data_IF_266395278255
#
_entry.id   IF_266395278255
#
_cell.length_a   1.000
_cell.length_b   1.000
_cell.length_c   1.000
_cell.angle_alpha   90.00
_cell.angle_beta   90.00
_cell.angle_gamma   90.00
#
_symmetry.space_group_name_H-M   'P 1'
#
loop_
_entity.id
_entity.type
_entity.pdbx_description
1 polymer ?
#
# COMPACT_ATOMS: atom_id res chain seq x y z
N UNK A 1 28.72 -11.99 19.18
CA UNK A 1 28.67 -11.14 18.50
C UNK A 1 27.21 -10.59 17.58
N UNK A 2 26.47 -9.82 17.96
CA UNK A 2 25.16 -9.61 17.75
C UNK A 2 24.95 -8.58 16.22
N UNK A 3 24.79 -9.59 15.30
CA UNK A 3 24.16 -8.69 14.18
C UNK A 3 23.18 -8.02 14.14
N UNK A 4 23.14 -6.81 13.53
CA UNK A 4 22.36 -5.79 13.75
C UNK A 4 21.32 -5.63 12.22
N UNK A 5 20.05 -6.38 12.33
CA UNK A 5 19.36 -6.80 11.14
C UNK A 5 19.28 -5.35 10.73
N UNK A 6 19.89 -4.86 9.74
CA UNK A 6 19.06 -3.85 8.79
C UNK A 6 17.81 -3.89 8.41
N UNK A 7 17.13 -3.40 9.06
CA UNK A 7 15.39 -3.14 8.27
C UNK A 7 15.28 -2.60 6.68
N UNK A 8 14.57 -3.41 5.89
CA UNK A 8 14.44 -3.30 4.29
C UNK A 8 13.13 -2.59 4.72
N UNK A 9 12.91 -1.20 3.49
CA UNK A 9 11.59 -0.69 3.43
C UNK A 9 11.41 -0.68 2.34
N UNK A 10 10.06 -1.64 1.76
CA UNK A 10 9.33 -1.20 0.04
C UNK A 10 8.18 -0.68 0.42
N UNK A 11 8.47 0.77 0.10
CA UNK A 11 6.90 1.43 -0.34
C UNK A 11 7.46 2.55 -0.65
N UNK A 12 6.21 3.11 -1.15
CA UNK A 12 5.65 4.65 -1.29
C UNK A 12 5.06 4.57 -0.32
N UNK A 13 5.06 6.30 0.44
CA UNK A 13 4.47 6.92 1.47
C UNK A 13 3.85 8.48 0.13
N UNK A 14 2.30 8.09 1.10
CA UNK A 14 1.91 9.50 0.90
C UNK A 14 1.83 10.56 2.01
N UNK A 15 2.24 11.71 2.24
CA UNK A 15 2.33 12.40 2.65
C UNK A 15 0.92 12.94 3.15
N UNK A 16 0.25 13.01 3.93
CA UNK A 16 -0.92 13.52 4.55
C UNK A 16 -0.65 15.30 4.75
N UNK A 17 -1.28 16.14 4.39
CA UNK A 17 -0.71 17.41 4.47
C UNK A 17 -2.09 17.80 5.56
N UNK A 18 -2.02 17.95 6.82
CA UNK A 18 -3.14 19.07 7.19
C UNK A 18 -3.41 20.45 7.24
N UNK A 19 -4.23 21.28 6.10
CA UNK A 19 -4.45 22.50 6.07
C UNK A 19 -5.70 22.94 7.34
N UNK A 20 -4.73 23.29 8.52
CA UNK A 20 -5.62 24.38 9.24
C UNK A 20 -5.93 25.70 8.82
N UNK A 21 -7.54 25.76 8.57
CA UNK A 21 -8.23 26.67 8.29
C UNK A 21 -9.05 27.70 9.30
N UNK A 22 -8.42 28.46 9.54
CA UNK A 22 -8.52 29.18 10.39
C UNK A 22 -10.08 30.15 10.00
N UNK A 23 -11.16 30.25 10.61
CA UNK A 23 -12.46 30.80 10.14
C UNK A 23 -12.63 32.25 11.51
N UNK A 24 -12.91 32.99 11.05
CA UNK A 24 -13.15 34.17 12.39
C UNK A 24 -14.49 34.49 12.68
N UNK A 25 -14.09 34.87 13.86
CA UNK A 25 -14.70 35.24 14.80
C UNK A 25 -16.29 35.47 14.20
N UNK A 26 -17.33 35.64 14.07
CA UNK A 26 -18.98 36.18 14.63
C UNK A 26 -19.46 36.77 15.81
N UNK A 27 -19.61 37.27 16.65
CA UNK A 27 -19.76 37.33 17.96
C UNK A 27 -21.81 37.58 17.69
N UNK A 28 -22.21 36.65 18.54
CA UNK A 28 -24.14 37.13 19.08
C UNK A 28 -24.20 36.53 20.32
N UNK A 29 -24.79 37.05 21.11
CA UNK A 29 -24.63 36.88 22.08
C UNK A 29 -26.08 35.98 22.26
N UNK A 30 -26.45 35.16 22.66
CA UNK A 30 -27.81 34.84 24.40
C UNK A 30 -28.28 33.03 24.37
N UNK A 31 -28.42 33.55 25.37
CA UNK A 31 -29.38 32.47 26.86
C UNK A 31 -29.30 31.48 27.08
N UNK A 32 -28.24 31.32 28.56
CA UNK A 32 -28.09 30.03 29.54
C UNK A 32 -29.45 29.06 28.98
N UNK A 33 -29.14 28.18 28.63
CA UNK A 33 -29.66 26.96 29.00
C UNK A 33 -28.96 26.00 29.38
N UNK A 34 -29.21 25.22 30.08
CA UNK A 34 -28.18 24.33 31.33
C UNK A 34 -27.00 23.72 30.51
N UNK A 35 -25.86 23.71 30.37
CA UNK A 35 -24.85 23.15 30.58
C UNK A 35 -24.67 21.60 30.88
N UNK A 36 -25.26 20.48 29.87
CA UNK A 36 -24.62 19.27 30.52
C UNK A 36 -23.39 19.24 30.05
N UNK A 37 -22.46 18.50 30.86
CA UNK A 37 -20.98 18.74 30.56
C UNK A 37 -21.18 17.40 29.42
N UNK A 38 -20.99 17.68 27.96
CA UNK A 38 -20.53 16.61 27.15
C UNK A 38 -19.27 15.63 27.84
N UNK A 39 -19.35 14.72 27.63
CA UNK A 39 -18.61 13.12 27.93
C UNK A 39 -16.95 14.00 27.22
N UNK A 40 -15.98 14.18 28.07
CA UNK A 40 -14.91 14.58 27.91
C UNK A 40 -13.95 14.28 26.40
N UNK A 41 -14.00 14.91 25.49
CA UNK A 41 -13.32 14.14 24.56
C UNK A 41 -12.44 13.34 24.59
N UNK A 42 -11.97 12.21 24.96
CA UNK A 42 -11.45 10.89 25.13
C UNK A 42 -10.13 11.41 23.57
N UNK A 43 -9.09 12.52 23.86
CA UNK A 43 -7.74 12.37 23.27
C UNK A 43 -7.94 10.71 23.23
N UNK A 44 -7.80 9.87 21.33
CA UNK A 44 -7.43 8.95 21.20
C UNK A 44 -6.05 8.76 21.52
N UNK A 45 -5.36 7.31 21.64
CA UNK A 45 -4.04 6.80 22.37
C UNK A 45 -3.79 7.08 21.42
N UNK A 46 -2.52 7.38 20.84
CA UNK A 46 -1.84 7.47 19.62
C UNK A 46 -0.35 6.49 19.98
N UNK A 47 -0.46 5.53 18.88
CA UNK A 47 1.05 4.50 18.82
C UNK A 47 1.46 4.95 17.48
N UNK A 48 2.34 3.77 16.89
CA UNK A 48 3.45 4.06 16.22
C UNK A 48 2.88 2.71 15.29
N UNK A 49 2.87 3.54 14.04
CA UNK A 49 1.73 2.37 12.52
C UNK A 49 3.08 1.41 12.67
N UNK A 50 2.42 -0.17 12.94
CA UNK A 50 3.22 -1.03 12.01
C UNK A 50 3.76 -0.48 10.53
N UNK A 51 3.16 -0.23 9.70
CA UNK A 51 3.49 0.06 8.41
C UNK A 51 3.67 1.16 7.73
N UNK A 52 4.25 2.25 8.40
CA UNK A 52 4.52 3.50 7.96
C UNK A 52 5.87 4.33 8.99
N UNK A 53 5.41 3.37 10.28
CA UNK A 53 6.28 4.70 11.33
C UNK A 53 5.93 5.94 11.87
N UNK A 54 4.55 6.36 11.49
CA UNK A 54 3.85 7.51 11.75
C UNK A 54 3.10 7.11 13.13
N UNK A 55 3.12 8.42 13.85
CA UNK A 55 1.87 8.24 15.37
C UNK A 55 0.38 8.52 14.12
N UNK A 56 -0.40 7.45 14.56
CA UNK A 56 -1.08 6.95 14.22
C UNK A 56 -2.45 6.71 15.48
N UNK A 57 -3.58 6.58 15.17
CA UNK A 57 -4.48 6.78 16.01
C UNK A 57 -4.67 5.27 16.49
N UNK A 58 -4.68 4.73 17.91
CA UNK A 58 -4.57 3.48 17.75
C UNK A 58 -5.42 2.77 17.29
N UNK A 59 -6.43 2.86 17.14
CA UNK A 59 -8.18 1.92 16.03
C UNK A 59 -7.30 1.99 14.61
N UNK A 60 -6.18 2.89 13.98
CA UNK A 60 -5.83 2.68 12.77
C UNK A 60 -4.39 2.10 13.04
N UNK A 61 -3.59 2.03 13.95
CA UNK A 61 -2.11 2.11 14.19
C UNK A 61 -2.24 0.19 14.54
N UNK A 62 -2.89 -0.43 14.90
CA UNK A 62 -3.41 -1.46 15.93
C UNK A 62 -4.58 -2.44 14.54
N UNK A 63 -4.94 -1.98 13.98
CA UNK A 63 -5.85 -2.20 13.06
C UNK A 63 -4.92 -3.24 11.96
N UNK A 64 -5.31 -4.35 11.62
CA UNK A 64 -4.48 -5.00 10.35
C UNK A 64 -5.35 -4.43 8.92
N UNK A 65 -4.01 -4.05 8.42
CA UNK A 65 -4.30 -3.65 7.02
C UNK A 65 -4.66 -4.31 6.47
N UNK A 66 -5.69 -3.56 4.90
CA UNK A 66 -6.24 -4.46 3.50
C UNK A 66 -4.86 -4.33 2.54
N UNK A 67 -4.48 -5.47 2.10
CA UNK A 67 -3.26 -5.43 0.89
C UNK A 67 -4.30 -5.51 -0.29
N UNK A 68 -4.70 -4.36 -1.12
CA UNK A 68 -5.76 -4.48 -2.58
C UNK A 68 -4.64 -4.71 -3.94
N UNK A 69 -5.14 -5.81 -4.28
CA UNK A 69 -4.28 -6.14 -5.58
C UNK A 69 -4.73 -5.32 -6.83
N UNK A 70 -4.57 -4.28 -7.40
CA UNK A 70 -4.26 -3.35 -8.46
C UNK A 70 -4.00 -3.71 -9.42
N UNK A 71 -3.98 -3.18 -10.84
CA UNK A 71 -3.86 -3.16 -12.11
C UNK A 71 -2.84 -2.13 -12.54
N UNK A 72 -2.10 -2.16 -13.24
CA UNK A 72 -0.85 -1.39 -13.80
C UNK A 72 -0.50 -1.17 -15.22
N UNK A 73 -1.13 -1.83 -15.79
CA UNK A 73 -1.20 -1.36 -17.45
C UNK A 73 -1.78 0.30 -17.92
N UNK A 74 -1.90 0.86 -19.38
CA UNK A 74 -2.59 2.06 -19.09
C UNK A 74 -3.86 1.88 -19.74
N UNK A 75 -4.72 0.46 -19.93
CA UNK A 75 -5.93 0.67 -19.35
C UNK A 75 -6.65 0.51 -17.86
N UNK A 76 -5.64 -0.53 -16.88
CA UNK A 76 -5.95 0.10 -15.76
C UNK A 76 -5.52 0.98 -15.09
N UNK A 77 -4.75 2.38 -15.48
CA UNK A 77 -4.52 3.58 -15.09
C UNK A 77 -5.09 4.46 -15.39
N UNK A 78 -4.83 5.41 -14.23
CA UNK A 78 -4.81 5.71 -12.62
C UNK A 78 -5.44 4.61 -12.13
N UNK A 79 -4.70 4.69 -11.29
CA UNK A 79 -5.55 3.56 -9.88
C UNK A 79 -6.06 4.71 -9.19
N UNK A 80 -7.03 4.36 -8.34
CA UNK A 80 -7.93 4.76 -7.28
C UNK A 80 -7.68 4.45 -5.85
N UNK A 81 -7.19 5.12 -4.97
CA UNK A 81 -6.94 5.36 -3.43
C UNK A 81 -5.35 4.35 -3.46
N UNK A 82 -4.61 4.42 -4.27
CA UNK A 82 -3.00 3.93 -4.17
C UNK A 82 -2.53 4.85 -3.25
N UNK A 83 -2.49 6.58 -3.60
CA UNK A 83 -1.87 7.15 -2.90
C UNK A 83 -2.13 7.13 -0.82
N UNK A 84 -3.04 6.29 -0.70
CA UNK A 84 -2.84 6.27 0.55
C UNK A 84 -2.54 5.21 0.96
N UNK A 85 -2.08 4.28 0.47
CA UNK A 85 -1.43 3.40 0.80
C UNK A 85 0.11 3.68 1.60
N UNK A 86 0.49 2.99 2.69
CA UNK A 86 1.61 2.98 3.59
C UNK A 86 2.89 2.24 2.69
N UNK A 87 2.97 1.46 2.04
CA UNK A 87 3.31 0.40 1.47
C UNK A 87 2.72 0.03 0.14
N UNK A 88 3.77 -0.01 -1.06
CA UNK A 88 2.85 -0.10 -2.42
C UNK A 88 4.09 -1.24 -3.10
N UNK A 89 3.77 -2.69 -3.06
CA UNK A 89 4.41 -3.78 -3.83
C UNK A 89 4.31 -3.60 -5.38
N UNK A 90 5.55 -3.34 -6.25
CA UNK A 90 5.35 -3.16 -7.87
C UNK A 90 6.56 -4.63 -8.28
N UNK A 91 5.37 -5.53 -8.83
CA UNK A 91 6.01 -7.05 -10.10
C UNK A 91 5.50 -7.34 -11.30
N UNK A 92 6.51 -7.74 -11.72
CA UNK A 92 6.01 -7.91 -13.39
C UNK A 92 5.12 -9.19 -13.29
N UNK A 93 3.52 -9.47 -13.75
CA UNK A 93 2.93 -10.50 -14.43
C UNK A 93 3.31 -11.33 -15.65
N UNK A 94 2.36 -11.75 -15.78
CA UNK A 94 2.29 -12.20 -17.49
C UNK A 94 2.07 -10.95 -18.37
N UNK A 95 2.62 -11.20 -19.67
CA UNK A 95 2.22 -9.87 -20.71
C UNK A 95 2.89 -8.91 -20.57
N UNK A 96 4.17 -8.83 -19.75
CA UNK A 96 5.19 -8.15 -19.91
C UNK A 96 4.82 -6.93 -18.95
N UNK A 97 3.82 -6.59 -18.25
CA UNK A 97 3.14 -5.79 -17.57
C UNK A 97 3.70 -5.82 -15.87
N UNK A 98 3.40 -4.82 -15.60
CA UNK A 98 3.46 -5.08 -13.44
C UNK A 98 1.81 -5.01 -13.07
N UNK A 99 2.28 -5.62 -11.68
CA UNK A 99 0.45 -4.60 -10.99
C UNK A 99 1.23 -4.33 -9.86
N UNK A 100 0.30 -3.61 -9.25
CA UNK A 100 0.61 -2.94 -8.03
C UNK A 100 -0.19 -3.55 -6.93
N UNK A 101 0.32 -3.82 -5.65
CA UNK A 101 -0.52 -4.05 -4.28
C UNK A 101 -0.31 -2.87 -3.25
N UNK A 102 -1.32 -2.21 -2.90
CA UNK A 102 -1.29 -1.08 -2.13
C UNK A 102 -1.98 -2.18 -0.87
N UNK A 103 -0.85 -1.65 0.66
CA UNK A 103 -1.31 -2.08 1.80
C UNK A 103 -1.77 -0.60 2.32
N UNK A 104 -3.11 -0.79 3.17
CA UNK A 104 -3.63 0.43 3.86
C UNK A 104 -4.40 0.14 5.00
N UNK A 105 -3.78 0.98 5.50
CA UNK A 105 -4.45 1.10 7.15
C UNK A 105 -5.12 1.95 7.59
N UNK A 106 -5.01 3.06 7.22
CA UNK A 106 -6.28 4.03 7.45
C UNK A 106 -6.76 4.22 6.01
N UNK A 107 -8.10 3.56 5.43
CA UNK A 107 -9.12 3.45 4.64
C UNK A 107 -10.44 3.92 4.60
N UNK A 108 -10.67 3.90 5.77
CA UNK A 108 -12.17 4.21 6.20
C UNK A 108 -12.77 5.31 5.50
N UNK A 109 -12.04 6.69 5.18
CA UNK A 109 -12.96 7.36 4.32
C UNK A 109 -12.79 7.24 2.67
N UNK A 110 -12.03 5.69 2.17
CA UNK A 110 -11.97 5.74 1.05
C UNK A 110 -13.11 5.31 -0.10
N UNK A 111 -13.99 6.36 -0.69
CA UNK A 111 -14.76 5.89 -1.08
C UNK A 111 -14.47 4.87 -2.70
N UNK A 112 -12.87 4.78 -3.06
CA UNK A 112 -12.96 4.26 -4.51
C UNK A 112 -11.65 3.41 -4.43
N UNK A 113 -11.54 2.22 -4.60
CA UNK A 113 -10.26 1.68 -4.41
C UNK A 113 -9.75 0.85 -5.27
N UNK A 114 -8.62 0.75 -6.46
CA UNK A 114 -8.38 -0.61 -7.18
C UNK A 114 -8.00 0.19 -8.96
N UNK A 115 -8.17 0.19 -9.91
CA UNK A 115 -8.68 -1.19 -10.22
C UNK A 115 -8.14 -2.29 -9.98
N UNK A 116 -9.14 -3.35 -9.19
CA UNK A 116 -9.22 -4.52 -8.47
C UNK A 116 -8.77 -5.50 -9.30
N UNK A 117 -7.91 -6.52 -9.40
CA UNK A 117 -6.95 -7.44 -10.01
C UNK A 117 -6.86 -9.17 -9.65
N UNK A 118 -6.46 -9.67 -10.03
CA UNK A 118 -6.29 -11.60 -9.74
C UNK A 118 -5.07 -10.94 -9.09
N UNK A 119 -5.24 -12.21 -8.36
CA UNK A 119 -3.87 -12.52 -6.84
C UNK A 119 -3.33 -13.25 -8.68
N UNK A 120 -1.91 -12.93 -7.67
CA UNK A 120 -0.62 -13.53 -8.07
C UNK A 120 -0.18 -14.60 -6.52
N UNK A 121 0.45 -15.84 -7.07
CA UNK A 121 1.29 -16.38 -5.49
C UNK A 121 1.77 -15.67 -4.90
N UNK A 122 3.13 -15.19 -5.56
CA UNK A 122 4.16 -14.09 -4.81
C UNK A 122 3.60 -12.69 -4.21
N UNK A 123 2.63 -12.12 -4.34
CA UNK A 123 1.83 -11.30 -4.02
C UNK A 123 1.09 -11.98 -2.51
N UNK A 124 0.80 -13.13 -2.61
CA UNK A 124 0.24 -13.23 -1.02
C UNK A 124 1.53 -13.52 -0.46
N UNK A 125 2.66 -13.87 -0.24
CA UNK A 125 3.67 -13.50 0.74
C UNK A 125 3.71 -12.52 1.09
N UNK A 126 4.07 -11.30 -0.24
CA UNK A 126 4.41 -9.90 0.58
C UNK A 126 3.53 -9.23 1.22
N UNK A 127 1.91 -9.70 1.10
CA UNK A 127 0.92 -9.07 1.70
C UNK A 127 1.09 -9.78 3.27
N UNK A 128 1.15 -11.27 3.26
CA UNK A 128 1.42 -11.80 4.79
C UNK A 128 2.50 -11.44 5.43
N UNK A 129 3.19 -10.64 5.04
CA UNK A 129 4.22 -9.78 5.86
C UNK A 129 3.75 -9.04 6.86
N UNK A 130 2.61 -8.43 6.50
CA UNK A 130 2.12 -7.44 6.90
C UNK A 130 1.11 -8.26 8.07
N UNK A 131 0.20 -9.35 7.42
CA UNK A 131 -0.87 -9.93 8.26
C UNK A 131 -2.09 -9.09 7.50
N UNK A 132 -1.53 -8.85 6.64
CA UNK A 132 -3.13 -7.77 5.91
C UNK A 132 -4.52 -8.91 5.22
N UNK A 133 -5.42 -8.18 5.10
CA UNK A 133 -6.32 -9.24 4.81
C UNK A 133 -6.06 -9.31 3.20
N UNK A 134 -6.15 -9.60 2.16
CA UNK A 134 -6.01 -9.62 1.03
C UNK A 134 -6.66 -9.50 0.12
N UNK A 135 -7.41 -8.07 -0.42
CA UNK A 135 -8.05 -7.86 -1.79
C UNK A 135 -8.10 -8.01 -2.99
N UNK A 136 -8.66 -9.50 -4.09
CA UNK A 136 -8.25 -9.36 -5.04
C UNK A 136 -9.46 -10.18 -6.03
N UNK A 137 -9.80 -9.69 -7.37
CA UNK A 137 -10.50 -10.46 -8.14
C UNK A 137 -10.15 -11.43 -9.33
N UNK A 138 -10.06 -12.52 -8.61
CA UNK A 138 -10.00 -13.79 -9.26
C UNK A 138 -7.78 -13.97 -8.82
N UNK A 139 -7.78 -14.88 -9.40
CA UNK A 139 -6.39 -15.76 -9.45
C UNK A 139 -5.76 -16.20 -10.16
N UNK A 140 -4.69 -16.27 -10.44
CA UNK A 140 -3.73 -17.57 -11.56
C UNK A 140 -3.92 -18.28 -10.77
N UNK A 141 -3.59 -19.65 -11.69
CA UNK A 141 -3.90 -21.10 -11.26
C UNK A 141 -2.87 -21.50 -9.89
N UNK A 142 -1.68 -21.01 -10.28
CA UNK A 142 -0.53 -21.33 -9.24
C UNK A 142 -0.58 -20.76 -8.01
N UNK A 143 -1.70 -19.77 -7.58
CA UNK A 143 -2.27 -19.09 -6.59
C UNK A 143 -3.58 -19.79 -5.63
N UNK A 144 -4.49 -20.85 -6.45
CA UNK A 144 -5.09 -21.64 -5.68
C UNK A 144 -4.32 -22.42 -4.48
N UNK A 145 -3.42 -22.81 -4.76
CA UNK A 145 -3.50 -24.13 -3.63
C UNK A 145 -3.34 -23.10 -2.21
N UNK A 146 -2.38 -21.88 -2.26
CA UNK A 146 -2.29 -21.38 -1.01
C UNK A 146 -3.28 -20.58 -0.56
N UNK A 147 -4.15 -20.06 -1.33
CA UNK A 147 -5.28 -19.59 -1.08
C UNK A 147 -6.61 -20.73 -0.65
N UNK A 148 -6.42 -22.02 -0.98
CA UNK A 148 -7.14 -23.12 -0.68
C UNK A 148 -6.77 -23.77 0.93
N UNK A 149 -5.59 -23.75 1.11
CA UNK A 149 -4.91 -23.70 2.22
C UNK A 149 -4.86 -22.68 3.42
N UNK A 150 -5.65 -21.36 2.37
CA UNK A 150 -5.85 -20.26 3.71
C UNK A 150 -4.76 -19.61 4.41
N UNK A 151 -3.39 -19.38 3.56
CA UNK A 151 -2.24 -19.17 4.17
C UNK A 151 -2.24 -17.70 4.12
N UNK A 152 -3.64 -17.01 3.76
CA UNK A 152 -3.84 -15.74 3.98
C UNK A 152 -5.32 -15.63 4.12
N UNK A 153 -6.06 -14.76 4.83
CA UNK A 153 -7.33 -13.89 4.66
C UNK A 153 -7.24 -13.30 3.87
N UNK A 154 -8.06 -14.20 2.90
CA UNK A 154 -8.70 -12.60 1.93
C UNK A 154 -10.01 -12.28 1.55
N UNK A 155 -9.93 -11.92 0.29
CA UNK A 155 -11.60 -11.43 -0.17
C UNK A 155 -11.21 -11.84 -1.56
N UNK A 156 -12.11 -12.55 -2.14
CA UNK A 156 -11.87 -13.25 -3.90
C UNK A 156 -13.25 -12.30 -4.28
N UNK A 157 -13.08 -11.81 -4.91
CA UNK A 157 -14.42 -10.92 -5.76
C UNK A 157 -15.20 -12.07 -6.56
N UNK A 158 -14.44 -12.94 -7.15
CA UNK A 158 -15.13 -14.07 -7.54
C UNK A 158 -15.96 -15.15 -6.77
N UNK A 159 -15.84 -14.88 -5.47
CA UNK A 159 -16.60 -15.55 -4.03
C UNK A 159 -17.47 -15.17 -3.98
N UNK A 160 -17.13 -13.72 -3.60
CA UNK A 160 -18.15 -12.86 -2.77
C UNK A 160 -18.83 -11.97 -3.52
N UNK A 161 -18.67 -11.51 -4.81
CA UNK A 161 -18.89 -10.75 -5.62
C UNK A 161 -19.02 -8.93 -5.10
N UNK A 162 -20.44 -8.51 -5.05
CA UNK A 162 -20.95 -7.18 -4.92
C UNK A 162 -20.63 -7.23 -3.76
N UNK A 163 -20.82 -8.16 -2.51
CA UNK A 163 -20.37 -7.67 -1.03
C UNK A 163 -19.66 -6.91 -0.64
N UNK A 164 -17.69 -7.10 -1.27
CA UNK A 164 -16.88 -6.56 -0.88
C UNK A 164 -16.41 -5.88 -2.34
N UNK A 165 -17.26 -5.64 -3.36
CA UNK A 165 -17.05 -5.17 -4.75
C UNK A 165 -17.64 -4.57 -5.37
N UNK A 166 -17.64 -3.67 -6.14
CA UNK A 166 -18.82 -2.82 -7.62
C UNK A 166 -17.75 -3.10 -8.46
N UNK A 167 -18.66 -2.82 -9.73
CA UNK A 167 -17.92 -2.42 -10.91
C UNK A 167 -18.78 -0.99 -11.25
N UNK A 168 -17.70 -0.10 -12.17
CA UNK A 168 -17.96 1.14 -12.40
C UNK A 168 -18.18 1.06 -13.67
N UNK A 169 -18.72 1.86 -14.34
CA UNK A 169 -19.69 2.43 -15.80
C UNK A 169 -18.37 3.14 -17.14
N UNK A 170 -17.52 3.87 -16.29
CA UNK A 170 -16.24 4.66 -16.74
C UNK A 170 -15.12 3.71 -17.88
N UNK A 171 -15.09 2.20 -16.86
CA UNK A 171 -14.12 1.87 -17.38
C UNK A 171 -14.87 0.56 -17.69
N UNK A 172 -14.19 -0.37 -18.84
CA UNK A 172 -14.21 -1.75 -19.49
C UNK A 172 -14.36 -2.76 -18.54
N UNK A 173 -14.62 -3.73 -19.10
CA UNK A 173 -14.35 -4.68 -18.01
C UNK A 173 -13.21 -5.57 -18.28
N UNK A 174 -11.87 -6.19 -17.92
CA UNK A 174 -11.72 -6.52 -16.58
C UNK A 174 -11.20 -5.46 -15.31
N UNK A 175 -11.05 -3.97 -16.27
CA UNK A 175 -10.69 -2.48 -15.69
C UNK A 175 -11.28 -1.55 -14.42
N UNK A 176 -12.79 -2.17 -14.66
CA UNK A 176 -13.60 -1.66 -13.67
C UNK A 176 -14.38 -2.32 -12.82
N UNK A 177 -13.51 -3.25 -11.71
CA UNK A 177 -13.69 -3.92 -10.63
C UNK A 177 -13.15 -2.83 -9.45
N UNK A 178 -14.16 -2.35 -8.38
CA UNK A 178 -13.01 -1.59 -7.14
C UNK A 178 -14.06 -1.96 -6.12
N UNK A 179 -13.13 -1.45 -4.82
CA UNK A 179 -14.14 -1.68 -3.86
C UNK A 179 -13.63 -0.55 -2.93
N UNK A 180 -14.32 -0.31 -1.88
CA UNK A 180 -14.30 0.98 -0.98
C UNK A 180 -14.15 0.59 0.66
N UNK A 181 -14.43 1.64 1.53
CA UNK A 181 -14.44 1.22 2.96
C UNK A 181 -15.08 -0.06 3.36
N UNK A 182 -16.66 1.22 2.87
CA UNK A 182 -17.80 -0.26 3.14
C UNK A 182 -17.93 -1.52 2.64
N UNK A 183 -17.73 -1.59 1.61
CA UNK A 183 -17.04 -2.91 0.85
C UNK A 183 -16.19 -3.83 1.61
N UNK A 184 -15.02 -3.05 1.89
CA UNK A 184 -14.11 -3.78 2.27
C UNK A 184 -14.62 -4.15 3.83
N UNK A 185 -15.35 -3.71 4.56
CA UNK A 185 -15.20 -4.14 5.91
C UNK A 185 -17.18 -5.05 6.09
N UNK A 186 -17.84 -4.94 4.71
CA UNK A 186 -18.90 -5.97 4.76
C UNK A 186 -18.16 -7.16 4.56
N UNK A 187 -17.24 -7.29 3.37
CA UNK A 187 -16.24 -8.75 2.93
C UNK A 187 -15.99 -9.22 4.35
N UNK A 188 -14.84 -8.49 5.08
CA UNK A 188 -14.03 -8.81 6.42
C UNK A 188 -15.14 -9.22 7.43
N UNK A 189 -16.29 -9.12 7.68
CA UNK A 189 -17.48 -9.21 8.24
C UNK A 189 -18.05 -10.58 7.64
N UNK A 190 -18.62 -10.81 6.83
CA UNK A 190 -18.85 -11.63 5.79
C UNK A 190 -18.20 -12.98 6.49
N UNK A 191 -16.84 -12.73 5.92
CA UNK A 191 -15.92 -13.87 6.26
C UNK A 191 -15.49 -14.28 7.84
N UNK A 192 -15.71 -12.99 8.55
CA UNK A 192 -15.75 -13.38 9.94
C UNK A 192 -13.96 -13.18 10.23
N UNK A 193 -13.60 -12.86 9.17
CA UNK A 193 -11.95 -11.83 9.95
C UNK A 193 -11.88 -11.77 11.07
N UNK A 194 -10.70 -11.35 11.53
CA UNK A 194 -10.38 -10.72 12.70
C UNK A 194 -9.27 -9.60 11.76
N UNK A 195 -10.19 -8.46 12.64
CA UNK A 195 -8.93 -7.19 12.13
C UNK A 195 -8.02 -7.16 13.36
N UNK A 196 -7.83 -7.28 14.30
CA UNK A 196 -6.73 -7.65 14.99
C UNK A 196 -5.76 -8.18 14.86
N UNK A 197 -3.97 -7.76 14.95
CA UNK A 197 -3.05 -8.11 14.47
C UNK A 197 -3.00 -9.52 15.48
N UNK A 198 -2.42 -10.72 14.99
CA UNK A 198 -2.14 -11.36 16.20
C UNK A 198 -0.78 -11.41 17.08
N UNK A 199 -1.20 -11.33 18.38
CA UNK A 199 -0.35 -11.26 19.86
C UNK A 199 1.28 -11.42 19.54
N UNK A 200 1.72 -11.99 18.97
CA UNK A 200 2.67 -12.05 18.51
C UNK A 200 3.60 -11.08 17.64
N UNK A 201 2.83 -10.11 16.84
CA UNK A 201 2.91 -9.53 15.31
C UNK A 201 3.87 -8.07 16.22
N UNK A 202 5.00 -7.75 16.01
CA UNK A 202 5.69 -6.42 16.55
C UNK A 202 5.84 -5.71 14.85
N UNK A 203 5.42 -5.63 13.97
CA UNK A 203 5.37 -4.95 12.45
C UNK A 203 6.65 -5.74 11.86
N UNK A 204 6.56 -5.42 10.28
CA UNK A 204 7.61 -5.89 9.82
C UNK A 204 8.73 -5.49 9.64
N UNK A 205 8.90 -3.63 9.86
CA UNK A 205 10.17 -2.70 9.43
C UNK A 205 10.05 -2.21 11.02
N UNK A 206 11.61 -1.61 11.06
CA UNK A 206 12.23 -1.42 11.87
C UNK A 206 12.24 0.09 11.84
N UNK A 207 11.33 1.07 11.95
CA UNK A 207 11.54 2.78 11.85
C UNK A 207 12.77 3.51 13.22
N UNK A 208 13.29 4.26 12.32
CA UNK A 208 14.41 5.40 13.55
C UNK A 208 13.04 6.09 14.43
N UNK A 209 14.02 6.30 14.97
CA UNK A 209 12.81 7.05 15.86
C UNK A 209 12.80 8.54 15.42
N UNK A 210 11.63 9.14 15.99
CA UNK A 210 11.18 10.64 16.09
C UNK A 210 12.46 11.70 15.65
N UNK A 211 12.10 12.08 15.12
CA UNK A 211 12.94 12.99 14.38
C UNK A 211 14.56 13.24 14.12
N UNK A 212 14.71 11.34 13.73
CA UNK A 212 15.70 11.23 13.22
C UNK A 212 16.29 10.82 11.70
N UNK A 213 16.95 12.02 10.89
CA UNK A 213 16.80 11.37 9.37
C UNK A 213 18.13 11.04 9.72
N UNK A 214 17.96 9.84 8.85
CA UNK A 214 18.64 8.81 8.69
C UNK A 214 19.49 9.11 6.92
N UNK A 215 20.57 10.00 6.47
CA UNK A 215 20.78 9.92 5.33
C UNK A 215 22.04 8.81 4.98
N UNK A 216 21.72 7.66 4.52
CA UNK A 216 22.93 6.58 4.31
C UNK A 216 24.10 7.05 3.51
N UNK A 217 25.47 6.37 4.06
CA UNK A 217 26.65 6.83 3.15
C UNK A 217 26.27 6.19 2.01
N UNK A 218 26.19 6.35 0.70
CA UNK A 218 25.80 5.92 -0.56
C UNK A 218 25.76 6.43 -2.07
N UNK A 219 25.89 5.76 -2.93
CA UNK A 219 25.72 6.59 -3.70
C UNK A 219 24.68 7.28 -4.26
N UNK A 220 24.56 8.46 -4.99
CA UNK A 220 23.92 9.54 -5.22
C UNK A 220 22.29 8.71 -6.20
N UNK A 221 21.21 9.13 -6.16
CA UNK A 221 20.24 7.92 -6.52
C UNK A 221 18.83 9.49 -6.78
N UNK A 222 19.22 10.62 -7.30
CA UNK A 222 18.33 11.41 -7.62
C UNK A 222 17.25 11.16 -8.59
N UNK A 223 17.68 10.18 -9.23
CA UNK A 223 16.67 9.72 -10.45
C UNK A 223 16.86 8.32 -10.22
N UNK A 224 15.75 7.39 -10.07
CA UNK A 224 15.98 6.28 -10.52
C UNK A 224 14.80 5.43 -11.35
N UNK A 225 15.24 4.83 -12.66
CA UNK A 225 14.65 4.25 -13.54
C UNK A 225 14.72 2.50 -12.98
N UNK A 226 13.33 2.00 -13.60
CA UNK A 226 13.02 0.38 -13.93
C UNK A 226 12.94 0.16 -15.14
N UNK A 227 14.37 -0.05 -15.75
CA UNK A 227 14.12 -0.25 -16.84
C UNK A 227 13.56 -1.66 -17.57
N UNK A 228 13.58 -2.67 -16.02
CA UNK A 228 12.96 -3.94 -16.74
C UNK A 228 11.45 -4.16 -16.54
N UNK A 229 11.00 -2.91 -16.22
CA UNK A 229 9.39 -3.03 -16.63
C UNK A 229 9.19 -2.32 -17.89
N UNK A 230 8.99 -3.06 -18.62
CA UNK A 230 8.76 -2.04 -20.28
C UNK A 230 7.48 -1.95 -20.97
N UNK A 231 6.56 -2.41 -20.34
CA UNK A 231 5.31 -1.27 -20.64
C UNK A 231 5.32 -0.47 -20.38
N UNK A 232 5.52 0.12 -18.62
CA UNK A 232 4.88 1.36 -17.78
C UNK A 232 6.19 2.33 -17.69
N UNK A 233 7.35 1.74 -17.84
CA UNK A 233 9.00 2.65 -17.83
C UNK A 233 8.53 3.40 -16.73
N UNK A 234 8.52 2.66 -15.50
CA UNK A 234 8.27 3.74 -14.01
C UNK A 234 9.60 4.14 -13.71
N UNK A 235 9.46 5.52 -12.98
CA UNK A 235 10.83 6.39 -12.67
C UNK A 235 10.39 6.86 -11.79
N UNK A 236 11.35 7.32 -10.65
CA UNK A 236 11.16 7.89 -9.63
C UNK A 236 12.69 9.58 -9.45
N UNK A 237 11.64 10.50 -9.19
CA UNK A 237 12.77 11.66 -9.18
C UNK A 237 12.79 12.67 -7.63
N UNK A 238 13.74 12.30 -7.20
CA UNK A 238 13.67 12.48 -5.60
C UNK A 238 13.72 14.36 -5.80
N UNK A 239 12.63 14.95 -4.67
CA UNK A 239 12.86 16.37 -4.45
C UNK A 239 13.13 16.62 -3.28
N UNK A 240 14.04 17.56 -3.20
CA UNK A 240 14.90 18.09 -2.44
C UNK A 240 14.46 19.34 -1.29
N UNK A 241 13.61 19.43 -1.57
CA UNK A 241 12.26 20.39 -1.14
C UNK A 241 11.59 19.36 -0.04
N UNK A 242 10.76 18.76 -0.90
CA UNK A 242 9.89 17.84 0.27
C UNK A 242 10.59 16.42 0.46
N UNK A 243 11.54 16.11 0.55
CA UNK A 243 12.45 15.66 0.75
C UNK A 243 11.99 14.07 0.34
N UNK A 244 11.22 13.77 -0.86
CA UNK A 244 10.44 12.38 -1.34
C UNK A 244 10.70 12.39 -2.41
N UNK A 245 10.21 10.88 -3.02
CA UNK A 245 10.17 10.74 -4.30
C UNK A 245 9.24 11.20 -5.26
N UNK A 246 9.06 11.67 -6.63
CA UNK A 246 7.91 12.18 -7.21
C UNK A 246 7.54 10.28 -8.11
N UNK A 247 6.92 9.77 -8.20
CA UNK A 247 6.74 8.50 -9.01
C UNK A 247 6.24 9.07 -10.65
N UNK A 248 6.52 8.30 -11.63
CA UNK A 248 6.44 8.53 -13.08
C UNK A 248 6.20 6.80 -13.29
N UNK A 249 5.06 7.19 -14.69
CA UNK A 249 5.15 6.04 -15.45
C UNK A 249 4.23 6.15 -16.76
N UNK A 250 4.51 5.38 -17.52
CA UNK A 250 3.99 5.55 -19.55
C UNK A 250 4.16 7.14 -20.09
N UNK A 251 5.00 7.84 -19.10
CA UNK A 251 5.94 8.80 -19.92
C UNK A 251 5.16 10.26 -19.42
N UNK A 252 4.39 10.33 -18.07
CA UNK A 252 3.78 11.10 -16.89
C UNK A 252 4.29 10.65 -15.63
N UNK A 253 3.43 12.32 -14.93
CA UNK A 253 3.21 11.56 -13.87
C UNK A 253 2.67 10.64 -13.11
N UNK A 254 2.76 9.65 -12.57
CA UNK A 254 1.74 8.63 -12.09
C UNK A 254 0.75 9.39 -10.67
N UNK A 255 -0.62 9.73 -10.93
CA UNK A 255 -1.63 10.26 -10.53
C UNK A 255 -2.43 9.04 -9.88
N UNK A 256 -2.93 9.63 -8.29
CA UNK A 256 -4.70 8.70 -7.93
C UNK A 256 -5.36 9.33 -8.61
N UNK A 257 -6.16 8.58 -9.01
CA UNK A 257 -7.63 8.74 -9.70
C UNK A 257 -8.33 9.63 -8.63
N UNK A 258 -8.50 9.02 -7.53
CA UNK A 258 -9.46 9.63 -6.26
C UNK A 258 -9.36 11.01 -6.43
N UNK A 259 -8.05 11.60 -5.71
CA UNK A 259 -7.63 12.71 -5.27
C UNK A 259 -6.72 13.47 -6.23
N UNK A 260 -5.94 12.80 -7.71
CA UNK A 260 -5.40 13.88 -7.94
C UNK A 260 -3.95 13.87 -8.35
N UNK A 261 -3.67 13.39 -6.65
CA UNK A 261 -2.53 13.94 -6.00
C UNK A 261 -1.08 13.53 -7.32
N UNK A 262 -0.09 14.01 -7.27
CA UNK A 262 1.17 12.67 -7.72
C UNK A 262 1.52 11.43 -6.61
N UNK A 263 1.85 10.36 -6.85
CA UNK A 263 2.17 9.60 -6.22
C UNK A 263 3.82 9.64 -5.61
N UNK A 264 4.11 9.85 -4.36
CA UNK A 264 5.20 10.13 -3.88
C UNK A 264 5.66 9.21 -2.93
N UNK A 265 6.61 8.83 -2.28
CA UNK A 265 7.51 7.85 -1.02
C UNK A 265 8.63 8.47 -0.60
N UNK A 266 9.10 8.31 0.39
CA UNK A 266 10.29 8.68 1.03
C UNK A 266 11.26 7.02 0.91
N UNK A 267 10.78 6.39 0.54
CA UNK A 267 11.97 5.19 0.66
C UNK A 267 11.58 4.30 -0.88
N UNK A 268 12.59 3.63 -1.39
CA UNK A 268 12.36 2.86 -2.38
C UNK A 268 13.42 1.44 -1.97
N UNK A 269 12.78 0.43 -2.00
CA UNK A 269 13.37 -0.89 -1.83
C UNK A 269 13.58 -1.34 -3.40
N UNK A 270 14.45 -2.12 -3.94
CA UNK A 270 14.77 -2.66 -5.03
C UNK A 270 15.23 -4.16 -4.72
N UNK A 271 14.16 -5.23 -5.08
CA UNK A 271 14.23 -6.33 -4.56
C UNK A 271 14.85 -7.26 -5.74
N UNK A 272 15.87 -7.93 -5.77
CA UNK A 272 16.33 -8.41 -7.09
C UNK A 272 16.14 -10.19 -7.04
N UNK A 273 14.77 -10.58 -7.89
CA UNK A 273 14.75 -11.89 -7.62
C UNK A 273 14.38 -12.45 -8.96
N UNK A 274 14.70 -13.88 -8.89
CA UNK A 274 14.65 -14.54 -10.03
C UNK A 274 13.33 -14.79 -10.32
N UNK A 275 12.70 -14.61 -12.24
CA UNK A 275 11.45 -14.92 -12.52
C UNK A 275 11.04 -15.34 -14.12
N UNK A 276 11.58 -16.87 -13.30
CA UNK A 276 11.54 -17.84 -14.39
C UNK A 276 9.72 -17.80 -14.35
N UNK A 277 9.35 -18.26 -15.64
CA UNK A 277 8.33 -18.41 -16.26
C UNK A 277 7.69 -19.89 -15.61
N UNK A 278 6.35 -20.19 -15.12
CA UNK A 278 5.84 -21.61 -14.39
C UNK A 278 5.61 -22.69 -15.85
N UNK A 279 5.48 -21.73 -16.59
CA UNK A 279 5.12 -22.73 -17.93
C UNK A 279 4.85 -21.98 -19.11
N UNK A 280 4.44 -22.12 -20.41
CA UNK A 280 3.85 -21.78 -21.67
C UNK A 280 2.93 -20.34 -21.67
N UNK A 281 2.25 -20.43 -20.69
CA UNK A 281 1.16 -19.21 -20.70
C UNK A 281 2.14 -17.90 -20.00
N UNK A 282 2.72 -17.79 -19.49
CA UNK A 282 4.07 -16.86 -19.41
C UNK A 282 3.55 -16.65 -17.63
N UNK A 283 3.29 -17.46 -16.75
CA UNK A 283 2.89 -17.09 -15.60
C UNK A 283 4.23 -17.07 -15.04
N UNK A 284 4.54 -16.17 -14.15
CA UNK A 284 6.06 -15.96 -13.39
C UNK A 284 5.87 -16.79 -12.40
N UNK A 285 7.19 -17.42 -12.01
CA UNK A 285 7.41 -17.49 -10.52
C UNK A 285 8.45 -16.86 -10.20
N UNK A 286 8.19 -15.79 -9.05
CA UNK A 286 9.15 -14.93 -8.48
C UNK A 286 9.41 -15.64 -7.43
N UNK A 287 10.51 -15.51 -6.94
CA UNK A 287 11.29 -15.54 -5.48
C UNK A 287 11.29 -14.68 -4.23
N UNK A 288 9.96 -15.04 -3.72
CA UNK A 288 9.23 -13.84 -3.16
C UNK A 288 10.12 -14.48 -1.18
N UNK A 289 11.00 -15.48 -0.88
CA UNK A 289 10.69 -15.88 0.19
C UNK A 289 12.50 -16.22 0.39
N UNK A 290 13.30 -16.05 -0.75
CA UNK A 290 14.51 -16.74 -0.18
C UNK A 290 15.09 -16.30 0.40
N UNK A 291 15.14 -14.72 -0.50
CA UNK A 291 15.81 -13.40 0.18
C UNK A 291 17.03 -13.15 -1.20
N UNK A 292 17.75 -12.45 -1.10
CA UNK A 292 18.14 -11.76 -2.24
C UNK A 292 19.23 -10.66 -1.93
N UNK A 293 19.61 -10.33 -3.06
CA UNK A 293 20.53 -9.14 -3.11
C UNK A 293 19.11 -7.75 -3.48
N UNK A 294 19.73 -6.80 -2.91
CA UNK A 294 18.36 -5.50 -3.38
C UNK A 294 19.28 -4.30 -3.27
N UNK A 295 18.49 -2.91 -3.20
CA UNK A 295 19.10 -1.83 -2.87
C UNK A 295 17.79 -1.10 -1.93
N UNK A 296 18.41 -0.72 -1.02
CA UNK A 296 17.65 0.45 -0.23
C UNK A 296 17.86 2.05 -0.82
N UNK A 297 17.05 2.38 -0.81
CA UNK A 297 16.89 4.07 -1.65
C UNK A 297 16.50 5.38 -0.99
N UNK A 298 16.91 6.31 -0.26
CA UNK A 298 16.15 6.89 1.08
C UNK A 298 17.21 8.70 0.34
N UNK A 299 16.38 9.19 1.02
CA UNK A 299 17.02 10.56 0.85
C UNK A 299 18.38 11.67 -0.22
N UNK A 300 17.79 10.76 -1.52
CA UNK A 300 18.73 11.07 -2.59
C UNK A 300 19.76 10.29 -2.78
N UNK A 301 19.48 9.15 -1.80
CA UNK A 301 20.90 7.95 -1.78
C UNK A 301 20.40 6.81 -1.82
N UNK A 302 21.52 5.73 -2.33
CA UNK A 302 20.90 4.52 -2.46
C UNK A 302 22.31 3.63 -1.76
N UNK A 303 21.56 2.90 -1.08
CA UNK A 303 22.88 1.20 -0.30
C UNK A 303 22.41 0.11 -1.11
N UNK A 304 23.43 -0.97 -1.40
CA UNK A 304 23.62 -2.52 -1.44
C UNK A 304 22.92 -2.96 0.00
N UNK A 305 21.58 -3.79 -0.23
CA UNK A 305 20.88 -4.23 0.94
C UNK A 305 20.57 -5.87 0.89
N UNK A 306 20.39 -6.52 1.49
CA UNK A 306 20.05 -7.92 1.45
C UNK A 306 18.78 -8.05 2.11
N UNK A 307 17.65 -8.66 1.61
CA UNK A 307 16.23 -8.89 1.62
C UNK A 307 15.66 -10.25 2.30
#
# INVERSE_FOLDING_TARGET
MRMKKTGILAGIMATCICIAQSVPAFGAQQDLVGFVPSEGNQTETQVKSYLTGESVPESIGRRRPVAVMMGNNISGAPQSGIGHAGVVYEAPVEGNITRLMGILEDYDELERIGSVRSCRDYYLFYANEFQAIYAHYGQAAYALPYLEQHVIDNLNGIQIGKLAFFRTTDRKAPHNAYTDASHLQAGIDAMGYSQEYKEEYTGHYLFAEDGTETVPDGITASLVKLDNFTDNHPWYEYDEETKEYKRFQFGKEHVDQLDNEQLTCDNIILQYSSCPAYDGNGYLNIDAISGGEGKFITRGRAIDVRW
#
